data_IF_087735201558
#
_entry.id   IF_087735201558
#
_cell.length_a   1.000
_cell.length_b   1.000
_cell.length_c   1.000
_cell.angle_alpha   90.00
_cell.angle_beta   90.00
_cell.angle_gamma   90.00
#
_symmetry.space_group_name_H-M   'P 1'
#
loop_
_entity.id
_entity.type
_entity.pdbx_description
1 polymer ?
#
# COMPACT_ATOMS: atom_id res chain seq x y z
N UNK A 1 -7.79 -8.04 -5.51
CA UNK A 1 -6.56 -8.21 -5.63
C UNK A 1 -5.86 -8.49 -4.07
N UNK A 2 -5.16 -9.32 -3.93
CA UNK A 2 -4.37 -9.45 -2.80
C UNK A 2 -2.97 -9.16 -2.72
N UNK A 3 -2.62 -8.38 -1.89
CA UNK A 3 -1.34 -7.75 -1.74
C UNK A 3 -0.17 -8.24 -0.65
N UNK A 4 1.10 -8.43 -0.88
CA UNK A 4 1.66 -9.03 0.29
C UNK A 4 2.78 -7.95 0.31
N UNK A 5 2.73 -7.42 1.60
CA UNK A 5 3.70 -6.22 1.80
C UNK A 5 3.74 -6.48 4.08
N UNK A 6 4.43 -5.67 4.43
CA UNK A 6 4.61 -5.34 5.60
C UNK A 6 3.80 -4.07 6.07
N UNK A 7 3.21 -4.55 7.61
CA UNK A 7 2.36 -2.84 7.79
C UNK A 7 2.98 -3.27 9.31
N UNK A 8 3.68 -2.32 9.86
CA UNK A 8 3.89 -1.98 11.47
C UNK A 8 4.82 -2.69 11.49
N UNK A 9 5.52 -3.71 11.02
CA UNK A 9 6.70 -4.71 11.00
C UNK A 9 6.39 -5.97 10.95
N UNK A 10 4.87 -6.16 10.94
CA UNK A 10 4.24 -7.27 10.37
C UNK A 10 4.12 -7.86 9.24
N UNK A 11 4.43 -9.32 8.72
CA UNK A 11 3.73 -9.51 7.14
C UNK A 11 2.24 -9.59 7.77
N UNK A 12 1.70 -9.30 6.13
CA UNK A 12 0.34 -8.59 5.78
C UNK A 12 -0.39 -8.97 4.36
N UNK A 13 -1.45 -9.22 4.54
CA UNK A 13 -1.68 -9.42 2.96
C UNK A 13 -2.86 -8.22 3.64
N UNK A 14 -2.90 -7.66 2.31
CA UNK A 14 -3.80 -6.52 2.25
C UNK A 14 -4.72 -7.01 0.90
N UNK A 15 -6.09 -6.53 0.95
CA UNK A 15 -6.97 -6.78 0.05
C UNK A 15 -7.27 -5.20 -0.89
N UNK A 16 -6.51 -5.16 -1.84
CA UNK A 16 -6.66 -3.47 -2.43
C UNK A 16 -8.12 -3.15 -3.04
N UNK A 17 -9.10 -4.01 -3.06
CA UNK A 17 -10.28 -3.59 -3.21
C UNK A 17 -11.42 -3.06 -2.52
N UNK A 18 -10.62 -2.54 -1.66
CA UNK A 18 -10.92 -2.18 -0.21
C UNK A 18 -10.40 -0.40 -0.23
N UNK A 19 -9.61 -0.46 -1.20
CA UNK A 19 -8.42 0.49 -0.99
C UNK A 19 -9.33 1.52 -2.29
N UNK A 20 -9.26 2.93 -1.89
CA UNK A 20 -9.95 4.24 -2.37
C UNK A 20 -8.54 4.39 -3.05
N UNK A 21 -7.44 4.90 -2.73
CA UNK A 21 -6.31 5.53 -3.27
C UNK A 21 -5.30 4.82 -2.47
N UNK A 22 -3.62 4.99 -2.96
CA UNK A 22 -2.47 4.68 -2.97
C UNK A 22 -1.51 5.82 -3.22
N UNK A 23 -0.59 6.13 -2.49
CA UNK A 23 0.27 7.93 -2.52
C UNK A 23 1.40 7.31 -2.17
N UNK A 24 2.41 8.30 -2.56
CA UNK A 24 3.95 8.39 -1.63
C UNK A 24 3.84 8.71 -0.65
N UNK A 25 4.73 8.53 0.53
CA UNK A 25 5.21 8.95 1.52
C UNK A 25 5.87 10.58 1.09
N UNK A 26 5.78 11.38 1.53
CA UNK A 26 6.58 12.78 1.52
C UNK A 26 7.93 12.46 0.68
N UNK A 27 8.77 11.47 1.27
CA UNK A 27 10.21 11.80 0.94
C UNK A 27 9.75 10.28 0.11
N UNK A 28 8.89 9.80 -0.49
CA UNK A 28 8.67 8.42 -1.55
C UNK A 28 9.88 7.38 -0.77
N UNK A 29 9.79 7.33 0.19
CA UNK A 29 10.69 6.08 0.79
C UNK A 29 9.92 4.70 0.94
N UNK A 30 8.53 5.26 1.10
CA UNK A 30 7.19 4.49 1.53
C UNK A 30 6.00 4.72 0.81
N UNK A 31 5.42 3.50 0.82
CA UNK A 31 3.54 4.02 0.21
C UNK A 31 2.75 4.07 1.66
N UNK A 32 1.81 4.77 0.93
CA UNK A 32 0.54 4.40 2.13
C UNK A 32 -0.83 4.34 1.49
N UNK A 33 -1.85 4.27 1.69
CA UNK A 33 -3.39 3.87 1.41
C UNK A 33 -4.46 4.33 2.29
N UNK A 34 -5.20 4.66 1.37
CA UNK A 34 -6.65 5.11 2.56
C UNK A 34 -7.65 4.14 1.77
N UNK A 35 -8.14 3.48 2.92
CA UNK A 35 -9.90 2.97 2.69
C UNK A 35 -11.05 3.43 2.22
N UNK A 36 -11.98 2.56 2.15
CA UNK A 36 -13.20 3.52 1.92
C UNK A 36 -13.64 4.00 2.97
N UNK A 37 -13.37 3.90 4.52
CA UNK A 37 -13.72 4.59 5.10
C UNK A 37 -12.93 5.48 5.72
N UNK A 38 -11.76 6.18 4.75
CA UNK A 38 -11.31 7.27 5.64
C UNK A 38 -9.83 6.82 6.38
N UNK A 39 -9.86 5.29 6.87
CA UNK A 39 -8.38 5.55 7.57
C UNK A 39 -7.26 5.37 6.67
N UNK A 40 -5.96 5.53 6.86
CA UNK A 40 -4.95 5.96 6.51
C UNK A 40 -3.87 4.81 6.84
N UNK A 41 -3.58 3.39 5.98
CA UNK A 41 -2.81 2.48 6.15
C UNK A 41 -1.30 2.85 5.29
N UNK A 42 -0.15 2.12 6.44
CA UNK A 42 1.18 2.55 6.18
C UNK A 42 1.54 1.24 5.53
N UNK A 43 2.09 1.36 4.33
CA UNK A 43 2.95 0.14 3.45
C UNK A 43 4.54 0.71 3.69
N UNK A 44 5.22 0.21 4.47
CA UNK A 44 6.37 0.54 5.04
C UNK A 44 7.70 -0.12 4.31
N UNK A 45 7.83 -1.23 3.45
CA UNK A 45 7.93 -2.11 2.86
C UNK A 45 8.09 -1.67 1.05
N UNK A 46 7.27 -0.97 0.94
CA UNK A 46 7.22 -0.41 -0.50
C UNK A 46 7.54 1.01 -0.82
N UNK A 47 7.83 1.20 -1.70
CA UNK A 47 8.30 2.39 -2.37
C UNK A 47 6.74 2.23 -3.46
N UNK A 48 6.16 3.86 -3.72
CA UNK A 48 5.28 3.95 -4.66
C UNK A 48 5.40 3.15 -5.99
N UNK A 49 6.73 3.87 -5.82
CA UNK A 49 7.19 2.77 -7.53
C UNK A 49 6.99 1.39 -7.41
N UNK A 50 7.21 1.15 -6.53
CA UNK A 50 7.28 -0.65 -6.15
C UNK A 50 5.62 -1.53 -6.37
N UNK A 51 5.30 -0.60 -5.30
CA UNK A 51 3.73 -0.51 -5.26
C UNK A 51 2.92 -0.53 -6.71
N UNK A 52 3.59 0.38 -7.47
CA UNK A 52 2.35 0.70 -8.47
C UNK A 52 3.02 -0.38 -9.64
N UNK A 53 4.22 -0.86 -9.33
CA UNK A 53 4.44 -1.87 -10.58
C UNK A 53 4.03 -3.21 -10.11
N UNK A 54 3.79 -3.40 -8.74
CA UNK A 54 2.99 -4.89 -8.51
C UNK A 54 1.29 -4.48 -8.75
N UNK A 55 1.13 -3.59 -8.56
CA UNK A 55 -0.41 -3.37 -9.06
C UNK A 55 -0.69 -3.52 -10.80
N UNK A 56 0.20 -2.67 -11.20
CA UNK A 56 0.33 -2.65 -12.96
C UNK A 56 0.42 -4.10 -13.36
N UNK A 57 1.09 -5.02 -12.49
CA UNK A 57 0.93 -6.64 -12.97
C UNK A 57 0.00 -7.34 -13.20
N UNK A 58 -1.21 -7.12 -12.40
CA UNK A 58 -2.27 -7.63 -12.10
C UNK A 58 -3.31 -7.53 -13.62
#
# INVERSE_FOLDING_TARGET
MWLKAKTKDRPSIINTDHMVSFYPSLDETFSLARDARGEQHTIPDLTFAGLKKKLDAQ
#
